data_IF_320548373897
#
_entry.id   IF_320548373897
#
_cell.length_a   1.000
_cell.length_b   1.000
_cell.length_c   1.000
_cell.angle_alpha   90.00
_cell.angle_beta   90.00
_cell.angle_gamma   90.00
#
_symmetry.space_group_name_H-M   'P 1'
#
loop_
_entity.id
_entity.type
_entity.pdbx_description
1 polymer ?
#
# COMPACT_ATOMS: atom_id res chain seq x y z
N UNK A 1 15.05 -3.28 -18.15
CA UNK A 1 15.55 -3.41 -16.55
C UNK A 1 14.49 -4.61 -15.99
N UNK A 2 14.03 -6.01 -15.94
CA UNK A 2 12.94 -6.69 -15.26
C UNK A 2 12.54 -5.91 -13.64
N UNK A 3 11.40 -5.99 -13.76
CA UNK A 3 11.02 -5.36 -12.37
C UNK A 3 11.12 -6.23 -11.39
N UNK A 4 11.69 -6.30 -10.36
CA UNK A 4 12.43 -7.04 -9.10
C UNK A 4 10.69 -7.67 -8.28
N UNK A 5 9.80 -7.30 -8.29
CA UNK A 5 8.14 -7.42 -7.98
C UNK A 5 8.14 -8.92 -9.08
N UNK A 6 7.90 -8.95 -10.47
CA UNK A 6 7.31 -9.63 -11.41
C UNK A 6 7.86 -10.94 -11.50
N UNK A 7 9.63 -10.96 -10.77
CA UNK A 7 10.45 -12.25 -10.49
C UNK A 7 10.37 -12.66 -9.29
N UNK A 8 9.87 -11.80 -8.09
CA UNK A 8 9.35 -12.04 -6.73
C UNK A 8 8.15 -12.87 -6.60
N UNK A 9 7.18 -12.60 -7.70
CA UNK A 9 5.79 -13.11 -7.58
C UNK A 9 6.16 -14.56 -8.31
N UNK A 10 6.59 -14.60 -9.47
CA UNK A 10 6.42 -15.86 -10.08
C UNK A 10 7.51 -17.39 -8.96
N UNK A 11 8.44 -16.55 -8.29
CA UNK A 11 9.52 -17.46 -7.42
C UNK A 11 8.41 -18.03 -6.32
N UNK A 12 7.39 -17.33 -5.12
CA UNK A 12 6.74 -17.05 -4.71
C UNK A 12 5.46 -18.44 -4.85
N UNK A 13 5.01 -18.06 -6.32
CA UNK A 13 4.29 -18.79 -6.94
C UNK A 13 4.33 -20.35 -6.86
N UNK A 14 6.15 -20.51 -7.59
CA UNK A 14 6.63 -21.65 -7.86
C UNK A 14 6.55 -22.18 -6.33
N UNK A 15 7.37 -21.74 -5.37
CA UNK A 15 8.12 -22.42 -4.20
C UNK A 15 7.26 -21.70 -3.26
N UNK A 16 6.67 -22.50 -2.53
CA UNK A 16 5.99 -21.74 -0.97
C UNK A 16 7.15 -21.85 0.32
N UNK A 17 8.57 -22.40 -0.02
CA UNK A 17 9.25 -22.36 1.19
C UNK A 17 10.56 -21.03 0.45
N UNK A 18 10.16 -20.50 -0.58
CA UNK A 18 11.32 -19.56 -1.23
C UNK A 18 11.15 -18.01 0.31
N UNK A 19 11.96 -17.71 0.39
CA UNK A 19 12.48 -16.65 1.70
C UNK A 19 11.92 -15.29 0.65
N UNK A 20 11.48 -14.73 -0.59
CA UNK A 20 11.10 -13.66 -1.06
C UNK A 20 10.19 -13.27 0.08
N UNK A 21 9.51 -11.43 0.07
CA UNK A 21 8.87 -10.92 0.95
C UNK A 21 8.38 -9.70 -0.25
N UNK A 22 6.86 -9.54 0.25
CA UNK A 22 6.51 -8.06 -0.59
C UNK A 22 6.05 -7.13 0.52
N UNK A 23 6.56 -6.19 0.73
CA UNK A 23 6.54 -4.84 1.04
C UNK A 23 5.03 -4.39 0.64
N UNK A 24 3.94 -4.84 1.28
CA UNK A 24 2.84 -3.83 0.72
C UNK A 24 2.50 -2.67 1.64
N UNK A 25 2.40 -1.37 1.13
CA UNK A 25 2.07 -0.36 2.32
C UNK A 25 0.91 -0.57 2.54
N UNK A 26 0.22 -0.46 3.94
CA UNK A 26 -1.33 -0.53 4.22
C UNK A 26 -1.39 0.73 4.43
N UNK A 27 -1.56 1.50 3.01
CA UNK A 27 -2.15 3.02 3.09
C UNK A 27 -3.89 3.14 2.79
N UNK A 28 -4.11 2.00 4.01
CA UNK A 28 -5.64 1.68 3.89
C UNK A 28 -6.48 2.20 4.99
N UNK A 29 -5.90 3.11 5.99
CA UNK A 29 -6.74 3.47 6.81
C UNK A 29 -8.55 3.84 6.54
N UNK A 30 -8.89 3.42 4.92
CA UNK A 30 -10.09 4.09 4.98
C UNK A 30 -10.99 2.12 4.41
N UNK A 31 -9.29 1.12 3.81
CA UNK A 31 -10.00 0.57 3.35
C UNK A 31 -11.15 -1.37 4.59
N UNK A 32 -10.89 -0.03 5.40
CA UNK A 32 -11.84 -1.17 6.07
C UNK A 32 -13.51 -1.21 6.11
N UNK A 33 -13.49 -1.50 4.83
CA UNK A 33 -15.25 -1.17 4.50
C UNK A 33 -15.81 0.31 4.79
N UNK A 34 -15.25 1.29 4.91
CA UNK A 34 -15.81 2.64 5.43
C UNK A 34 -16.14 2.93 6.78
N UNK A 35 -14.98 2.22 7.64
CA UNK A 35 -14.51 2.77 8.75
C UNK A 35 -13.81 3.69 8.74
N UNK A 36 -13.62 4.82 9.04
CA UNK A 36 -12.47 5.43 9.14
C UNK A 36 -11.47 5.34 10.56
N UNK A 37 -10.58 5.07 9.95
CA UNK A 37 -8.94 4.82 11.30
C UNK A 37 -8.71 6.34 11.83
N UNK A 38 -9.16 7.54 11.78
CA UNK A 38 -8.25 8.49 12.33
C UNK A 38 -7.27 8.62 13.20
N UNK A 39 -6.47 7.58 13.51
CA UNK A 39 -5.73 6.94 14.39
C UNK A 39 -6.20 7.69 16.41
N UNK A 40 -5.54 7.58 17.03
CA UNK A 40 -5.93 8.57 18.14
C UNK A 40 -5.21 9.96 18.64
N UNK A 41 -5.55 10.84 17.65
CA UNK A 41 -5.59 12.03 17.68
C UNK A 41 -6.60 12.71 16.10
N UNK A 42 -7.68 12.93 16.42
CA UNK A 42 -8.72 13.47 16.07
C UNK A 42 -8.55 14.92 16.42
N UNK A 43 -7.17 15.34 16.35
CA UNK A 43 -7.59 17.00 15.68
C UNK A 43 -8.42 17.15 14.92
N UNK A 44 -9.71 17.99 14.84
CA UNK A 44 -11.02 17.97 14.60
C UNK A 44 -10.79 19.04 13.28
N UNK A 45 -9.26 20.16 13.20
CA UNK A 45 -8.88 20.53 11.86
C UNK A 45 -8.22 20.09 10.89
N UNK A 46 -8.24 18.60 10.95
CA UNK A 46 -7.29 18.10 9.40
C UNK A 46 -8.79 16.90 9.23
N UNK A 47 -8.92 17.48 8.07
CA UNK A 47 -10.04 16.95 7.30
C UNK A 47 -9.29 15.07 7.05
N UNK A 48 -10.35 14.50 7.31
CA UNK A 48 -10.26 12.84 6.49
C UNK A 48 -9.55 12.84 4.73
N UNK A 49 -8.87 12.53 4.40
CA UNK A 49 -8.54 12.63 3.31
C UNK A 49 -9.64 11.53 2.38
N UNK A 50 -10.20 11.81 1.46
CA UNK A 50 -11.01 11.14 0.71
C UNK A 50 -10.42 10.04 0.06
N UNK A 51 -11.34 8.97 -0.70
CA UNK A 51 -10.70 8.05 -1.38
C UNK A 51 -9.60 8.19 -2.69
N UNK A 52 -10.17 9.09 -3.30
CA UNK A 52 -9.25 9.93 -3.88
C UNK A 52 -8.26 10.14 -4.36
N UNK A 53 -7.78 10.92 -3.15
CA UNK A 53 -6.46 11.31 -2.54
C UNK A 53 -5.99 10.32 -2.08
N UNK A 54 -6.17 9.10 -1.26
CA UNK A 54 -5.39 7.89 -0.84
C UNK A 54 -4.65 7.00 -2.48
N UNK A 55 -5.50 7.11 -3.83
CA UNK A 55 -5.54 6.37 -4.81
C UNK A 55 -4.73 6.98 -5.12
N UNK A 56 -4.24 8.34 -5.12
CA UNK A 56 -3.44 9.29 -5.47
C UNK A 56 -2.24 8.85 -5.15
N UNK A 57 -2.17 9.18 -3.84
CA UNK A 57 -0.99 8.94 -3.18
C UNK A 57 -0.45 7.28 -3.15
N UNK A 58 -1.17 6.95 -3.26
CA UNK A 58 -0.52 5.04 -3.83
C UNK A 58 -0.07 5.14 -5.58
N UNK A 59 -0.91 6.44 -5.88
CA UNK A 59 0.16 5.94 -7.49
C UNK A 59 1.75 6.93 -7.37
N UNK A 60 1.67 7.68 -6.86
CA UNK A 60 2.54 9.33 -6.57
C UNK A 60 3.69 8.12 -6.43
N UNK A 61 3.44 7.27 -5.11
CA UNK A 61 4.50 6.34 -4.29
C UNK A 61 5.29 5.25 -5.60
N UNK A 62 3.88 5.05 -5.71
CA UNK A 62 4.64 3.84 -6.86
C UNK A 62 5.21 4.11 -7.90
N UNK A 63 5.21 5.74 -8.51
CA UNK A 63 6.10 6.70 -9.34
C UNK A 63 7.15 7.21 -9.21
N UNK A 64 7.56 6.76 -7.34
CA UNK A 64 8.86 7.06 -7.09
C UNK A 64 9.87 6.38 -7.61
N UNK A 65 9.20 4.67 -7.70
CA UNK A 65 10.22 3.47 -8.25
C UNK A 65 11.13 3.18 -6.77
N UNK A 66 10.68 3.36 -5.68
CA UNK A 66 10.73 2.90 -4.67
C UNK A 66 10.64 1.28 -4.24
N UNK A 67 9.56 1.25 -5.00
CA UNK A 67 8.72 -0.87 -5.03
C UNK A 67 9.81 -0.95 -6.29
#
# INVERSE_FOLDING_TARGET
>A
MQKSLDEKLQRIAADRSCRDFILADAKDGDMGFGIACPGPSGDDRLPFHSLEDYRENMRQITATALV
#
